data_IF_965740242341
#
_entry.id   IF_965740242341
#
_cell.length_a   1.000
_cell.length_b   1.000
_cell.length_c   1.000
_cell.angle_alpha   90.00
_cell.angle_beta   90.00
_cell.angle_gamma   90.00
#
_symmetry.space_group_name_H-M   'P 1'
#
loop_
_entity.id
_entity.type
_entity.pdbx_description
1 polymer ?
#
# COMPACT_ATOMS: atom_id res chain seq x y z
N UNK A 1 5.13 -9.14 24.41
CA UNK A 1 5.50 -7.77 22.75
C UNK A 1 4.02 -6.83 23.28
N UNK A 2 4.60 -5.39 23.23
CA UNK A 2 3.58 -4.48 23.59
C UNK A 2 2.57 -4.27 22.24
N UNK A 3 1.38 -4.08 22.72
CA UNK A 3 0.89 -3.24 21.36
C UNK A 3 0.72 -2.25 20.54
N UNK A 4 1.72 -2.05 19.43
CA UNK A 4 1.48 -1.22 18.74
C UNK A 4 0.69 -0.54 18.09
N UNK A 5 0.20 0.67 18.86
CA UNK A 5 -0.70 1.62 18.91
C UNK A 5 -0.75 1.76 17.24
N UNK A 6 -2.08 1.59 16.42
CA UNK A 6 -2.29 1.91 15.04
C UNK A 6 -3.42 2.41 15.10
N UNK A 7 -3.40 3.33 14.24
CA UNK A 7 -4.15 4.36 13.39
C UNK A 7 -4.72 3.74 11.96
N UNK A 8 -6.04 2.94 11.84
CA UNK A 8 -6.52 2.28 10.72
C UNK A 8 -6.44 3.23 9.61
N UNK A 9 -6.06 3.10 8.72
CA UNK A 9 -6.07 3.69 7.13
C UNK A 9 -7.88 3.18 6.63
N UNK A 10 -8.94 3.96 6.30
CA UNK A 10 -9.76 3.48 5.89
C UNK A 10 -9.03 3.68 3.83
N UNK A 11 -8.81 2.69 3.20
CA UNK A 11 -9.24 1.70 2.16
C UNK A 11 -9.87 1.34 1.18
N UNK A 12 -10.70 1.93 0.09
CA UNK A 12 -11.40 0.98 -0.43
C UNK A 12 -10.73 0.26 -1.71
N UNK A 13 -10.08 -0.91 -1.12
CA UNK A 13 -9.53 -2.43 -1.89
C UNK A 13 -10.79 -2.94 -2.59
N UNK A 14 -9.93 -3.52 -4.14
CA UNK A 14 -11.26 -3.73 -4.77
C UNK A 14 -11.58 -5.31 -4.55
N UNK A 15 -12.28 -6.17 -4.15
CA UNK A 15 -11.84 -8.01 -3.81
C UNK A 15 -11.40 -8.32 -5.04
N UNK A 16 -9.92 -8.82 -4.43
CA UNK A 16 -9.42 -9.84 -5.50
C UNK A 16 -9.54 -11.18 -5.47
N UNK A 17 -9.85 -12.07 -6.47
CA UNK A 17 -9.53 -13.04 -6.49
C UNK A 17 -7.98 -13.33 -6.55
N UNK A 18 -7.82 -14.27 -5.02
CA UNK A 18 -6.76 -14.24 -4.14
C UNK A 18 -5.65 -15.06 -5.42
N UNK A 19 -6.63 -15.83 -6.55
CA UNK A 19 -5.86 -17.22 -7.26
C UNK A 19 -4.73 -17.01 -8.22
N UNK A 20 -4.74 -15.37 -8.49
CA UNK A 20 -3.29 -15.23 -9.64
C UNK A 20 -2.21 -14.07 -9.23
N UNK A 21 -2.47 -14.11 -7.83
CA UNK A 21 -0.94 -13.03 -7.27
C UNK A 21 0.39 -13.50 -6.75
N UNK A 22 1.23 -12.58 -7.33
CA UNK A 22 2.76 -13.28 -7.60
C UNK A 22 2.88 -13.08 -5.87
N UNK A 23 4.01 -13.28 -5.59
CA UNK A 23 4.71 -13.10 -3.87
C UNK A 23 4.25 -11.56 -3.56
N UNK A 24 4.96 -10.57 -4.25
CA UNK A 24 4.95 -9.64 -4.02
C UNK A 24 3.54 -8.99 -4.10
N UNK A 25 2.46 -8.86 -4.97
CA UNK A 25 1.21 -8.74 -4.89
C UNK A 25 0.62 -9.39 -3.52
N UNK A 26 0.37 -10.57 -3.48
CA UNK A 26 -0.17 -11.04 -2.23
C UNK A 26 0.62 -10.54 -0.81
N UNK A 27 1.97 -10.27 -0.59
CA UNK A 27 2.32 -9.39 0.16
C UNK A 27 1.68 -8.35 0.44
N UNK A 28 1.31 -7.34 -0.87
CA UNK A 28 0.70 -6.05 -0.49
C UNK A 28 -0.70 -6.12 0.30
N UNK A 29 -1.46 -7.35 -0.78
CA UNK A 29 -2.42 -7.74 0.02
C UNK A 29 -2.73 -8.09 1.50
N UNK A 30 -1.81 -8.88 1.73
CA UNK A 30 -1.95 -8.65 3.37
C UNK A 30 -1.78 -7.69 3.57
N UNK A 31 -0.84 -6.49 3.57
CA UNK A 31 -0.63 -5.21 4.13
C UNK A 31 -1.61 -4.26 3.91
N UNK A 32 -2.29 -4.60 3.44
CA UNK A 32 -4.05 -4.04 3.10
C UNK A 32 -4.78 -3.92 4.33
N UNK A 33 -4.53 -5.24 4.99
CA UNK A 33 -5.12 -5.65 6.16
C UNK A 33 -5.03 -4.30 7.61
N UNK A 34 -3.73 -3.99 7.13
CA UNK A 34 -2.89 -3.00 8.23
C UNK A 34 -3.83 -1.70 8.16
N UNK A 35 -4.58 -1.28 6.91
CA UNK A 35 -5.96 0.04 6.41
C UNK A 35 -7.12 -0.64 7.64
N UNK A 36 -7.26 -1.51 8.01
CA UNK A 36 -8.41 -1.67 8.67
C UNK A 36 -8.19 -1.76 10.28
N UNK A 37 -6.81 -1.66 10.48
CA UNK A 37 -6.62 -1.49 12.13
C UNK A 37 -5.95 -3.34 12.64
N UNK A 38 -5.24 -4.18 11.45
CA UNK A 38 -5.02 -5.45 11.75
C UNK A 38 -3.68 -5.61 11.17
N UNK A 39 -2.73 -5.98 12.04
CA UNK A 39 -1.94 -6.12 11.75
C UNK A 39 -1.53 -8.10 11.53
N UNK A 40 -1.55 -8.55 10.55
CA UNK A 40 -1.22 -10.28 10.02
C UNK A 40 -0.27 -10.61 11.64
N UNK A 41 0.28 -11.65 12.47
CA UNK A 41 0.98 -12.01 12.85
C UNK A 41 2.10 -12.28 12.56
N UNK A 42 2.79 -12.66 11.18
CA UNK A 42 3.96 -12.85 10.48
C UNK A 42 4.33 -11.61 9.63
N UNK A 43 3.66 -10.75 9.42
CA UNK A 43 3.67 -9.62 8.31
C UNK A 43 5.36 -8.83 8.72
N UNK A 44 5.48 -8.55 9.96
CA UNK A 44 6.66 -7.95 10.45
C UNK A 44 7.98 -8.82 10.20
N UNK A 45 7.56 -10.05 10.09
CA UNK A 45 8.87 -11.59 10.13
C UNK A 45 8.71 -11.86 8.62
N UNK A 46 7.76 -11.77 7.94
CA UNK A 46 7.52 -12.15 6.43
C UNK A 46 8.64 -11.51 5.43
N UNK A 47 9.27 -11.67 4.59
CA UNK A 47 9.95 -11.98 3.46
C UNK A 47 9.16 -11.34 2.65
N UNK A 48 9.37 -9.95 1.88
CA UNK A 48 8.55 -9.79 1.27
C UNK A 48 8.95 -10.20 -0.28
N UNK A 49 10.05 -10.72 -0.40
CA UNK A 49 9.98 -11.41 -1.56
C UNK A 49 11.31 -11.10 -2.61
N UNK A 50 11.89 -11.64 -3.39
CA UNK A 50 13.27 -11.23 -3.89
C UNK A 50 13.04 -9.75 -4.84
N UNK A 51 13.78 -9.64 -4.83
CA UNK A 51 13.60 -7.96 -5.96
C UNK A 51 13.42 -8.63 -7.40
N UNK A 52 11.61 -8.00 -7.68
CA UNK A 52 11.54 -8.30 -8.96
C UNK A 52 11.48 -7.35 -9.83
N UNK A 53 11.43 -7.17 -10.99
CA UNK A 53 11.22 -6.19 -12.43
C UNK A 53 10.63 -4.75 -11.82
N UNK A 54 9.66 -5.63 -10.66
CA UNK A 54 9.18 -4.21 -10.26
C UNK A 54 9.79 -3.69 -9.25
N UNK A 55 10.64 -2.80 -9.76
CA UNK A 55 11.00 -1.85 -8.43
C UNK A 55 10.13 -1.61 -7.17
N UNK A 56 9.31 -0.82 -7.79
CA UNK A 56 7.96 0.00 -7.04
C UNK A 56 7.80 -1.07 -6.29
N UNK A 57 7.02 -2.05 -6.65
CA UNK A 57 6.13 -3.14 -5.40
C UNK A 57 7.45 -3.97 -4.35
N UNK A 58 8.37 -4.04 -5.09
CA UNK A 58 9.49 -4.27 -3.71
C UNK A 58 9.42 -3.46 -2.49
N UNK A 59 9.39 -2.57 -2.78
CA UNK A 59 10.32 -1.09 -2.21
C UNK A 59 8.86 -0.52 -1.55
N UNK A 60 7.78 -0.56 -1.89
CA UNK A 60 6.60 -0.71 -1.31
C UNK A 60 6.05 -1.47 -0.39
N UNK A 61 6.75 -2.87 -0.50
CA UNK A 61 6.17 -3.75 0.83
C UNK A 61 7.35 -3.68 1.75
N UNK A 62 8.81 -3.65 1.59
CA UNK A 62 9.61 -3.17 2.38
C UNK A 62 9.09 -2.09 3.06
N UNK A 63 8.86 -1.11 2.86
CA UNK A 63 8.22 0.39 3.82
C UNK A 63 7.05 -0.06 4.29
N UNK A 64 6.43 -0.78 4.49
CA UNK A 64 5.09 -1.69 4.78
C UNK A 64 5.23 -2.36 5.97
N UNK A 65 6.54 -3.42 5.41
CA UNK A 65 6.88 -4.40 6.73
C UNK A 65 7.62 -3.05 7.62
N UNK A 66 8.41 -2.16 7.10
CA UNK A 66 9.03 -1.37 8.27
C UNK A 66 8.48 -0.67 9.18
N UNK A 67 7.27 -0.08 8.63
CA UNK A 67 5.71 0.34 9.26
C UNK A 67 5.37 -0.51 10.67
N UNK A 68 5.22 -1.78 9.81
CA UNK A 68 4.95 -2.62 11.32
C UNK A 68 5.73 -3.10 11.87
N UNK A 69 7.06 -3.26 11.76
CA UNK A 69 8.19 -3.23 12.83
C UNK A 69 8.68 -2.31 13.26
N UNK A 70 8.29 -1.11 13.51
CA UNK A 70 8.74 0.20 14.30
C UNK A 70 7.93 1.06 15.16
N UNK A 71 8.05 0.77 16.00
CA UNK A 71 7.64 1.09 17.66
C UNK A 71 7.36 2.49 17.12
N UNK A 72 8.13 3.17 16.95
CA UNK A 72 8.07 4.74 16.71
C UNK A 72 8.26 5.23 15.76
N UNK A 73 6.88 5.41 15.26
CA UNK A 73 6.92 6.06 13.54
C UNK A 73 7.06 7.22 13.55
N UNK A 74 7.96 7.72 12.48
CA UNK A 74 8.20 9.13 11.88
C UNK A 74 7.13 9.58 11.06
N UNK A 75 6.48 10.81 11.45
CA UNK A 75 5.88 11.17 9.72
C UNK A 75 5.53 11.42 8.82
N UNK A 76 6.96 11.04 8.30
CA UNK A 76 7.12 10.61 7.08
C UNK A 76 6.99 9.26 6.54
N UNK A 77 7.46 8.33 7.55
CA UNK A 77 6.69 7.16 7.61
C UNK A 77 5.59 6.43 7.15
N UNK A 78 4.98 7.48 8.36
CA UNK A 78 3.34 7.21 8.06
C UNK A 78 2.71 7.90 6.62
N UNK A 79 3.38 8.79 6.54
CA UNK A 79 2.67 9.10 5.31
C UNK A 79 2.98 8.18 3.93
N UNK A 80 3.99 8.01 3.50
CA UNK A 80 4.87 7.02 2.56
C UNK A 80 3.91 6.04 2.79
N UNK A 81 3.29 5.54 3.89
CA UNK A 81 2.77 4.27 4.02
C UNK A 81 1.54 3.89 3.59
N UNK A 82 1.11 5.11 4.08
CA UNK A 82 -0.79 5.95 4.13
C UNK A 82 -0.83 5.87 2.47
N UNK A 83 0.35 6.62 1.66
CA UNK A 83 0.11 6.84 0.41
C UNK A 83 -0.04 5.69 -0.26
N UNK A 84 1.07 4.56 -0.22
CA UNK A 84 0.88 3.17 -0.61
C UNK A 84 0.06 2.67 -0.43
N UNK A 85 -0.97 2.47 0.76
CA UNK A 85 -2.01 1.74 0.60
C UNK A 85 -3.68 2.59 -0.15
N UNK A 86 -3.39 4.04 0.53
CA UNK A 86 -4.44 4.68 -0.39
C UNK A 86 -4.62 4.88 -1.75
N UNK A 87 -3.31 4.64 -2.28
CA UNK A 87 -3.60 5.59 -4.07
C UNK A 87 -2.31 3.71 -4.86
N UNK A 88 -1.20 3.22 -4.53
CA UNK A 88 -0.51 2.63 -5.16
C UNK A 88 -0.94 1.32 -4.91
N UNK A 89 -1.50 0.77 -3.47
CA UNK A 89 -2.33 -0.41 -3.59
C UNK A 89 -3.52 -0.62 -4.43
N UNK A 90 -4.38 0.36 -4.70
CA UNK A 90 -5.91 -0.09 -5.07
C UNK A 90 -5.38 0.21 -6.93
N UNK A 91 -4.43 1.10 -6.87
CA UNK A 91 -4.00 1.38 -8.44
C UNK A 91 -3.47 0.25 -8.82
N UNK A 92 -2.31 -0.40 -8.55
CA UNK A 92 -1.59 -1.95 -8.67
C UNK A 92 -2.80 -3.40 -9.23
N UNK A 93 -3.68 -2.96 -7.74
CA UNK A 93 -4.94 -4.66 -7.93
C UNK A 93 -5.94 -3.71 -9.28
N UNK A 94 -6.69 -2.76 -9.51
CA UNK A 94 -7.15 -2.39 -10.43
C UNK A 94 -6.78 -2.49 -11.68
N UNK A 95 -5.24 -2.30 -12.16
CA UNK A 95 -4.85 -2.42 -13.24
C UNK A 95 -4.17 -4.12 -13.25
N UNK A 96 -3.85 -5.09 -12.72
CA UNK A 96 -4.47 -6.06 -12.57
C UNK A 96 -5.32 -6.90 -12.75
N UNK A 97 -6.17 -6.56 -12.35
CA UNK A 97 -7.83 -6.83 -12.74
C UNK A 97 -8.58 -6.31 -14.18
N UNK A 98 -7.77 -5.20 -14.64
CA UNK A 98 -8.07 -4.72 -16.00
C UNK A 98 -7.01 -4.20 -16.51
N UNK A 99 -6.29 -5.24 -17.38
CA UNK A 99 -4.65 -4.65 -17.66
C UNK A 99 -4.49 -4.59 -19.29
N UNK A 100 -5.90 -4.79 -19.99
CA UNK A 100 -6.04 -4.22 -20.95
C UNK A 100 -5.75 -2.99 -21.53
N UNK A 101 -5.37 -2.02 -22.76
CA UNK A 101 -4.99 -1.07 -23.02
C UNK A 101 -6.29 -0.24 -22.85
N UNK A 102 -7.06 -0.67 -23.35
CA UNK A 102 -8.71 0.80 -23.17
C UNK A 102 -9.12 0.64 -21.82
N UNK A 103 -8.83 0.11 -21.39
CA UNK A 103 -9.22 0.31 -19.53
C UNK A 103 -7.69 1.18 -19.08
N UNK A 104 -6.86 1.69 -19.47
CA UNK A 104 -5.56 2.52 -18.66
C UNK A 104 -5.79 4.05 -18.60
N UNK A 105 -6.99 4.46 -19.74
CA UNK A 105 -7.63 5.34 -19.03
C UNK A 105 -8.23 5.91 -17.67
N UNK A 106 -9.26 4.50 -17.47
CA UNK A 106 -10.02 4.59 -16.57
C UNK A 106 -9.19 4.12 -15.34
N UNK A 107 -8.12 3.51 -15.34
CA UNK A 107 -7.46 3.22 -14.09
C UNK A 107 -5.94 4.08 -14.38
N UNK A 108 -6.21 5.44 -15.18
CA UNK A 108 -5.19 6.44 -14.65
C UNK A 108 -6.14 7.84 -14.17
N UNK A 109 -6.98 7.54 -14.04
CA UNK A 109 -8.33 8.58 -14.25
C UNK A 109 -8.25 8.13 -12.40
N UNK A 110 -8.94 6.77 -11.93
CA UNK A 110 -8.87 6.18 -10.59
C UNK A 110 -7.88 6.51 -10.06
N UNK A 111 -6.84 6.97 -10.18
CA UNK A 111 -5.62 6.93 -9.62
C UNK A 111 -5.15 8.23 -9.35
N UNK A 112 -5.16 8.96 -10.25
CA UNK A 112 -5.65 10.82 -10.10
C UNK A 112 -6.99 11.44 -8.90
N UNK A 113 -7.82 10.58 -9.03
CA UNK A 113 -9.20 10.73 -8.21
C UNK A 113 -8.74 10.55 -6.84
N UNK A 114 -8.28 9.15 -6.05
CA UNK A 114 -7.44 8.84 -5.35
C UNK A 114 -6.45 9.59 -4.68
N UNK A 115 -5.43 10.03 -5.66
CA UNK A 115 -4.92 11.06 -5.22
C UNK A 115 -5.03 12.56 -4.85
N UNK A 116 -6.05 12.84 -5.48
CA UNK A 116 -6.87 13.97 -5.05
C UNK A 116 -8.10 13.79 -3.61
N UNK A 117 -8.37 12.93 -3.10
CA UNK A 117 -8.76 12.43 -2.32
C UNK A 117 -8.16 12.71 -1.18
N UNK A 118 -6.65 12.00 -1.36
CA UNK A 118 -5.77 11.90 -0.18
C UNK A 118 -5.34 13.36 0.68
N UNK A 119 -5.79 13.75 1.77
CA UNK A 119 -5.37 15.37 2.73
C UNK A 119 -3.74 15.61 1.87
N UNK A 120 -3.73 16.88 1.30
CA UNK A 120 -3.04 17.43 1.13
C UNK A 120 -2.15 18.27 2.35
N UNK A 121 -2.27 18.11 3.50
CA UNK A 121 -1.69 18.42 4.92
C UNK A 121 -0.03 18.36 4.65
N UNK A 122 0.41 18.22 4.07
CA UNK A 122 1.83 17.82 4.09
C UNK A 122 2.62 18.18 2.66
N UNK A 123 1.76 18.03 1.47
CA UNK A 123 2.57 18.84 0.29
C UNK A 123 3.25 20.32 0.53
N UNK A 124 2.82 21.34 1.78
CA UNK A 124 4.10 22.83 1.59
C UNK A 124 4.91 22.19 2.12
N UNK A 125 4.92 21.33 3.03
CA UNK A 125 6.26 20.95 3.45
C UNK A 125 7.58 20.78 2.83
N UNK A 126 7.54 19.72 1.84
CA UNK A 126 8.74 19.78 0.73
C UNK A 126 9.02 20.58 0.19
N UNK A 127 8.50 21.76 -0.31
CA UNK A 127 8.83 22.80 -1.10
C UNK A 127 9.01 23.92 -0.55
N UNK A 128 9.65 24.01 0.82
CA UNK A 128 10.38 24.91 1.60
C UNK A 128 12.06 23.79 1.78
#
# INVERSE_FOLDING_TARGET
MSEVQFEPITTQLSELPETDLSTNQQFLYQSSAISIGIIPDNLANKNPGKLSHACWLTTANRLLRLYVATDNLSDNLKYITTTILRIYAPMCFQIKTKPKLHYGIINFWHTIKASREFPNNISKRFLE
#
